data_IF_743347178342
#
_entry.id   IF_743347178342
#
_cell.length_a   1.000
_cell.length_b   1.000
_cell.length_c   1.000
_cell.angle_alpha   90.00
_cell.angle_beta   90.00
_cell.angle_gamma   90.00
#
_symmetry.space_group_name_H-M   'P 1'
#
loop_
_entity.id
_entity.type
_entity.pdbx_description
1 polymer ?
#
# COMPACT_ATOMS: atom_id res chain seq x y z
N UNK A 1 -34.94 -6.30 -68.51
CA UNK A 1 -35.46 -6.24 -66.96
C UNK A 1 -35.26 -7.34 -66.56
N UNK A 2 -34.08 -7.10 -65.82
CA UNK A 2 -34.02 -8.49 -64.60
C UNK A 2 -33.83 -7.67 -63.13
N UNK A 3 -34.61 -8.32 -62.21
CA UNK A 3 -34.87 -7.57 -60.83
C UNK A 3 -33.26 -7.26 -59.99
N UNK A 4 -33.77 -6.00 -59.85
CA UNK A 4 -32.63 -5.79 -58.41
C UNK A 4 -33.45 -6.56 -57.16
N UNK A 5 -32.66 -7.86 -56.97
CA UNK A 5 -32.42 -7.75 -55.30
C UNK A 5 -32.46 -7.54 -54.22
N UNK A 6 -33.29 -6.62 -53.44
CA UNK A 6 -33.27 -5.55 -52.49
C UNK A 6 -32.79 -6.18 -51.42
N UNK A 7 -31.62 -6.68 -51.49
CA UNK A 7 -31.28 -6.93 -49.92
C UNK A 7 -31.15 -5.27 -49.13
N UNK A 8 -32.11 -6.17 -48.01
CA UNK A 8 -32.54 -5.06 -47.50
C UNK A 8 -30.99 -4.97 -46.11
N UNK A 9 -30.90 -3.62 -45.94
CA UNK A 9 -29.68 -2.49 -45.53
C UNK A 9 -29.09 -3.96 -44.70
N UNK A 10 -27.56 -4.11 -44.16
CA UNK A 10 -26.93 -4.93 -43.24
C UNK A 10 -28.15 -5.16 -41.74
N UNK A 11 -27.80 -3.39 -41.26
CA UNK A 11 -29.21 -3.09 -40.42
C UNK A 11 -30.78 -3.66 -40.26
N UNK A 12 -31.27 -3.91 -41.32
CA UNK A 12 -32.42 -4.58 -41.18
C UNK A 12 -32.67 -6.09 -41.14
N UNK A 13 -30.69 -6.78 -41.42
CA UNK A 13 -31.11 -7.75 -41.12
C UNK A 13 -30.72 -8.01 -39.90
N UNK A 14 -29.86 -7.35 -39.05
CA UNK A 14 -29.17 -7.41 -38.09
C UNK A 14 -30.44 -7.29 -36.87
N UNK A 15 -31.49 -6.67 -36.91
CA UNK A 15 -32.92 -6.40 -36.28
C UNK A 15 -34.03 -7.81 -35.85
N UNK A 16 -33.58 -8.22 -37.31
CA UNK A 16 -34.77 -9.84 -37.49
C UNK A 16 -34.05 -10.46 -36.64
N UNK A 17 -32.75 -10.51 -36.07
CA UNK A 17 -31.88 -11.60 -35.28
C UNK A 17 -31.57 -11.59 -33.89
N UNK A 18 -31.60 -9.74 -33.44
CA UNK A 18 -32.01 -8.97 -32.06
C UNK A 18 -33.01 -9.05 -31.65
N UNK A 19 -33.20 -9.44 -30.19
CA UNK A 19 -34.51 -9.21 -29.40
C UNK A 19 -34.79 -7.88 -29.36
N UNK A 20 -36.37 -7.74 -29.52
CA UNK A 20 -36.97 -6.57 -29.55
C UNK A 20 -36.58 -5.51 -28.75
N UNK A 21 -36.31 -5.98 -27.62
CA UNK A 21 -36.21 -4.90 -26.25
C UNK A 21 -34.76 -4.35 -26.26
N UNK A 22 -33.64 -4.78 -27.45
CA UNK A 22 -32.28 -4.29 -27.65
C UNK A 22 -32.34 -2.79 -28.08
N UNK A 23 -31.68 -2.03 -28.09
CA UNK A 23 -31.62 -0.88 -28.77
C UNK A 23 -30.31 -0.53 -28.55
N UNK A 24 -29.60 0.41 -30.01
CA UNK A 24 -28.29 0.91 -29.79
C UNK A 24 -27.90 1.39 -29.03
N UNK A 25 -26.75 1.06 -28.12
CA UNK A 25 -26.53 2.17 -26.84
C UNK A 25 -25.79 3.24 -27.33
N UNK A 26 -25.67 3.78 -28.34
CA UNK A 26 -25.41 5.23 -28.40
C UNK A 26 -25.99 5.96 -29.76
N UNK A 27 -26.30 7.16 -29.89
CA UNK A 27 -27.35 6.92 -30.68
C UNK A 27 -26.57 8.06 -32.09
N UNK A 28 -25.14 8.83 -31.36
CA UNK A 28 -24.08 9.34 -31.97
C UNK A 28 -22.47 8.53 -31.98
N UNK A 29 -21.73 8.94 -33.20
CA UNK A 29 -20.47 8.72 -32.94
C UNK A 29 -19.73 9.58 -31.55
N UNK A 30 -19.91 10.65 -31.63
CA UNK A 30 -19.29 11.46 -30.76
C UNK A 30 -19.64 11.09 -29.26
N UNK A 31 -21.23 10.46 -28.93
CA UNK A 31 -21.31 9.60 -27.74
C UNK A 31 -20.44 8.64 -27.31
N UNK A 32 -20.67 7.81 -28.53
CA UNK A 32 -19.86 6.58 -28.62
C UNK A 32 -18.08 6.98 -28.18
N UNK A 33 -17.30 7.70 -28.62
CA UNK A 33 -16.23 8.09 -28.52
C UNK A 33 -15.78 8.73 -27.09
N UNK A 34 -16.85 9.44 -26.42
CA UNK A 34 -16.65 10.68 -25.49
C UNK A 34 -16.97 9.08 -23.99
N UNK A 35 -18.30 7.64 -24.37
CA UNK A 35 -17.95 6.49 -23.63
C UNK A 35 -16.61 5.75 -24.03
N UNK A 36 -15.98 5.72 -25.45
CA UNK A 36 -14.50 4.76 -25.45
C UNK A 36 -13.75 5.44 -24.60
N UNK A 37 -13.54 7.02 -24.83
CA UNK A 37 -12.09 7.57 -23.87
C UNK A 37 -12.81 7.18 -22.28
N UNK A 38 -13.88 7.54 -21.56
CA UNK A 38 -13.96 7.14 -20.33
C UNK A 38 -13.63 6.24 -19.85
N UNK A 39 -13.97 4.92 -20.55
CA UNK A 39 -13.79 3.76 -20.29
C UNK A 39 -12.55 2.78 -20.24
N UNK A 40 -11.86 3.88 -21.07
CA UNK A 40 -10.33 3.76 -21.96
C UNK A 40 -9.52 4.35 -20.52
N UNK A 41 -9.80 5.59 -19.70
CA UNK A 41 -9.76 5.96 -19.05
C UNK A 41 -9.28 5.00 -17.84
N UNK A 42 -10.23 4.52 -17.23
CA UNK A 42 -11.01 3.62 -16.20
C UNK A 42 -10.07 2.26 -16.36
N UNK A 43 -10.02 2.17 -17.52
CA UNK A 43 -9.24 0.61 -17.74
C UNK A 43 -7.59 0.86 -17.45
N UNK A 44 -6.71 2.30 -18.17
CA UNK A 44 -5.28 2.41 -18.04
C UNK A 44 -5.42 2.55 -16.27
N UNK A 45 -6.23 2.91 -15.52
CA UNK A 45 -6.52 3.45 -14.06
C UNK A 45 -6.53 1.94 -13.71
N UNK A 46 -7.17 0.94 -13.98
CA UNK A 46 -6.66 -0.30 -13.43
C UNK A 46 -6.04 -1.10 -13.67
N UNK A 47 -5.66 -1.13 -14.98
CA UNK A 47 -3.68 -1.93 -15.51
C UNK A 47 -2.81 -1.01 -14.71
N UNK A 48 -2.46 0.47 -14.27
CA UNK A 48 -1.38 0.68 -13.24
C UNK A 48 -1.52 0.25 -12.13
N UNK A 49 -2.97 0.37 -11.42
CA UNK A 49 -2.99 -0.46 -10.34
C UNK A 49 -2.52 -1.53 -10.30
N UNK A 50 -2.97 -2.65 -10.80
CA UNK A 50 -2.53 -3.99 -10.82
C UNK A 50 -0.70 -4.61 -11.39
N UNK A 51 -0.63 -3.00 -12.44
CA UNK A 51 0.66 -3.52 -12.47
C UNK A 51 1.39 -2.66 -11.49
N UNK A 52 1.35 -1.72 -10.45
CA UNK A 52 2.28 -1.29 -9.62
C UNK A 52 1.60 -2.72 -8.64
N UNK A 53 0.72 -3.32 -8.05
CA UNK A 53 0.47 -4.22 -7.27
C UNK A 53 1.92 -5.52 -7.79
N UNK A 54 1.75 -5.88 -8.86
CA UNK A 54 2.30 -6.76 -9.37
C UNK A 54 3.93 -6.78 -9.83
N UNK A 55 4.61 -5.22 -9.75
CA UNK A 55 5.89 -4.27 -9.44
C UNK A 55 6.31 -4.60 -8.18
N UNK A 56 5.15 -4.35 -7.04
CA UNK A 56 5.63 -4.70 -5.71
C UNK A 56 5.96 -5.76 -5.27
N UNK A 57 4.95 -6.57 -5.58
CA UNK A 57 5.25 -8.29 -5.54
C UNK A 57 6.76 -8.63 -5.97
N UNK A 58 7.22 -8.23 -7.71
CA UNK A 58 8.85 -8.93 -8.00
C UNK A 58 9.45 -8.12 -7.24
N UNK A 59 9.30 -6.98 -6.86
CA UNK A 59 10.92 -5.80 -6.14
C UNK A 59 11.00 -6.78 -4.35
N UNK A 60 10.37 -7.06 -3.93
CA UNK A 60 9.90 -7.30 -2.59
C UNK A 60 9.66 -8.69 -2.08
N UNK A 61 9.35 -9.41 -3.39
CA UNK A 61 8.71 -11.16 -3.22
C UNK A 61 6.90 -10.77 -3.20
N UNK A 62 6.38 -11.66 -2.64
CA UNK A 62 4.64 -11.47 -2.68
C UNK A 62 4.78 -10.17 -1.81
N UNK A 63 4.00 -9.17 -2.36
CA UNK A 63 4.19 -8.15 -1.66
C UNK A 63 3.07 -7.90 -0.95
N UNK A 64 3.75 -6.41 0.13
CA UNK A 64 2.81 -5.96 1.19
C UNK A 64 2.97 -6.72 2.59
N UNK A 65 2.82 -7.75 2.63
CA UNK A 65 2.27 -8.52 4.35
C UNK A 65 3.19 -9.16 4.22
N UNK A 66 4.12 -9.82 5.21
CA UNK A 66 4.70 -11.08 5.30
C UNK A 66 3.70 -12.01 5.50
N UNK A 67 3.71 -13.40 5.07
CA UNK A 67 3.09 -14.35 5.04
C UNK A 67 2.17 -14.81 6.80
N UNK A 68 3.36 -14.48 7.11
CA UNK A 68 2.94 -14.37 9.16
C UNK A 68 1.70 -13.67 9.37
N UNK A 69 1.87 -12.26 8.55
CA UNK A 69 0.69 -11.31 9.12
C UNK A 69 -0.30 -11.25 8.22
N UNK A 70 -0.01 -11.78 6.78
CA UNK A 70 -1.82 -11.87 6.05
C UNK A 70 -3.30 -11.98 6.71
N UNK A 71 -3.03 -12.82 7.64
CA UNK A 71 -4.54 -13.16 8.29
C UNK A 71 -4.68 -11.89 9.47
N UNK A 72 -3.41 -11.32 9.54
CA UNK A 72 -3.79 -9.76 10.60
C UNK A 72 -5.26 -9.16 10.25
N UNK A 73 -5.92 -8.69 11.27
CA UNK A 73 -6.65 -7.72 10.68
C UNK A 73 -7.33 -7.07 12.14
N UNK A 74 -8.48 -6.02 11.81
CA UNK A 74 -8.38 -5.29 13.00
C UNK A 74 -9.28 -6.17 13.52
N UNK A 75 -10.28 -7.01 13.50
CA UNK A 75 -11.13 -8.18 13.93
C UNK A 75 -10.67 -9.14 15.37
N UNK A 76 -9.44 -9.64 14.78
CA UNK A 76 -8.46 -10.38 15.24
C UNK A 76 -7.34 -9.98 16.02
N UNK A 77 -7.54 -8.47 16.37
CA UNK A 77 -6.59 -8.22 17.39
C UNK A 77 -7.13 -8.26 18.98
N UNK A 78 -6.13 -8.87 19.62
CA UNK A 78 -6.90 -8.81 21.25
C UNK A 78 -6.79 -7.68 21.79
N UNK A 79 -7.32 -6.94 22.55
CA UNK A 79 -7.42 -6.22 23.79
C UNK A 79 -7.80 -6.50 25.07
N UNK A 80 -6.59 -6.16 25.59
CA UNK A 80 -6.11 -6.97 26.77
C UNK A 80 -6.46 -5.30 28.11
N UNK A 81 -6.17 -4.59 27.65
CA UNK A 81 -5.72 -2.83 28.00
C UNK A 81 -5.92 -1.88 27.56
N UNK A 82 -6.18 -0.35 27.89
CA UNK A 82 -6.86 0.81 27.46
C UNK A 82 -5.55 1.31 26.45
N UNK A 83 -3.96 0.84 26.93
CA UNK A 83 -3.04 1.08 25.38
C UNK A 83 -3.29 0.79 24.19
N UNK A 84 -3.63 -0.87 24.41
CA UNK A 84 -3.91 -1.88 23.29
C UNK A 84 -5.21 -1.26 22.44
N UNK A 85 -6.21 -0.70 23.17
CA UNK A 85 -7.51 -0.24 22.63
C UNK A 85 -7.49 1.19 22.09
N UNK A 86 -6.59 2.06 22.70
CA UNK A 86 -6.14 3.11 21.91
C UNK A 86 -5.60 3.13 20.51
N UNK A 87 -4.30 2.07 20.69
CA UNK A 87 -3.99 1.91 19.43
C UNK A 87 -4.74 1.18 18.57
N UNK A 88 -5.40 0.37 18.64
CA UNK A 88 -6.60 -0.11 17.20
C UNK A 88 -7.08 1.40 17.22
N UNK A 89 -7.92 1.46 18.17
CA UNK A 89 -8.83 3.05 17.88
C UNK A 89 -8.01 4.14 16.65
N UNK A 90 -7.07 4.05 16.93
CA UNK A 90 -5.90 5.20 16.15
C UNK A 90 -6.08 4.22 14.91
N UNK A 91 -5.25 3.21 14.83
CA UNK A 91 -4.89 2.65 13.63
C UNK A 91 -6.10 2.44 13.01
N UNK A 92 -7.33 2.10 13.39
CA UNK A 92 -8.50 1.84 12.48
C UNK A 92 -9.24 3.48 11.78
N UNK A 93 -9.15 4.32 12.80
CA UNK A 93 -9.38 6.38 12.53
C UNK A 93 -8.58 5.91 11.12
N UNK A 94 -6.92 5.97 11.57
CA UNK A 94 -6.08 6.42 10.28
C UNK A 94 -6.57 5.32 8.95
N UNK A 95 -6.84 4.04 8.79
CA UNK A 95 -7.26 3.20 7.64
C UNK A 95 -8.36 3.89 7.29
N UNK A 96 -9.62 3.98 7.79
CA UNK A 96 -10.71 4.89 7.31
C UNK A 96 -10.84 6.13 7.14
N UNK A 97 -9.97 6.98 7.34
CA UNK A 97 -9.50 8.27 6.68
C UNK A 97 -8.70 8.57 5.69
N UNK A 98 -7.67 7.04 5.31
CA UNK A 98 -6.48 7.31 4.51
C UNK A 98 -7.46 7.70 2.89
N UNK A 99 -6.67 8.68 2.29
CA UNK A 99 -6.83 9.40 1.58
C UNK A 99 -7.54 10.95 1.63
N UNK A 100 -8.04 11.61 2.66
CA UNK A 100 -8.34 12.91 2.52
C UNK A 100 -7.59 13.83 3.78
N UNK A 101 -6.17 13.25 3.70
CA UNK A 101 -5.09 13.96 4.41
C UNK A 101 -3.66 13.13 4.00
N UNK A 102 -2.78 13.96 4.58
CA UNK A 102 -1.47 13.29 4.95
C UNK A 102 -0.93 12.95 5.73
N UNK A 103 -1.18 12.01 6.48
CA UNK A 103 -1.11 11.40 7.93
C UNK A 103 0.07 10.24 7.83
N UNK A 104 0.90 10.35 8.44
CA UNK A 104 2.20 9.15 8.88
C UNK A 104 1.78 8.69 9.91
N UNK A 105 2.00 7.35 10.67
CA UNK A 105 2.02 7.07 11.49
C UNK A 105 3.54 6.22 12.29
N UNK A 106 3.40 6.31 13.36
CA UNK A 106 4.91 6.01 13.40
C UNK A 106 4.40 5.08 15.13
N UNK A 107 4.31 3.80 15.26
CA UNK A 107 4.45 2.54 16.08
C UNK A 107 5.95 2.33 16.99
N UNK A 108 5.72 2.87 17.82
CA UNK A 108 7.18 2.36 18.48
C UNK A 108 6.75 1.56 19.98
N UNK A 109 7.67 0.74 20.43
CA UNK A 109 7.29 -0.19 21.36
C UNK A 109 8.09 -1.30 21.38
N UNK A 110 8.21 -2.67 22.41
CA UNK A 110 8.83 -3.35 22.45
C UNK A 110 8.51 -4.51 21.31
N UNK A 111 9.31 -5.59 21.19
CA UNK A 111 9.26 -6.48 20.26
C UNK A 111 7.63 -7.39 20.84
N UNK A 112 6.56 -8.12 19.81
CA UNK A 112 5.61 -8.82 20.43
C UNK A 112 4.45 -8.17 20.53
N UNK A 113 4.55 -6.71 20.93
CA UNK A 113 3.14 -6.05 21.54
C UNK A 113 2.14 -5.86 19.87
N UNK A 114 2.18 -5.95 19.05
CA UNK A 114 1.27 -6.28 18.06
C UNK A 114 1.84 -5.26 16.66
N UNK A 115 2.51 -4.13 16.76
CA UNK A 115 3.11 -3.06 15.91
C UNK A 115 2.68 -3.62 14.16
N UNK A 116 3.32 -4.96 13.85
CA UNK A 116 3.22 -5.56 12.95
C UNK A 116 1.76 -6.05 12.45
N UNK A 117 1.11 -6.44 13.60
CA UNK A 117 -0.16 -7.15 13.92
C UNK A 117 -1.34 -5.60 12.69
N UNK A 118 -1.20 -4.28 13.70
CA UNK A 118 -1.61 -3.35 13.30
C UNK A 118 -1.46 -2.66 11.85
N UNK A 119 -0.36 -2.72 11.41
CA UNK A 119 0.36 -2.01 10.31
C UNK A 119 -0.22 -3.27 9.26
N UNK A 120 -0.23 -4.72 9.37
CA UNK A 120 -0.69 -5.39 8.27
C UNK A 120 -2.23 -5.26 8.38
N UNK A 121 -3.03 -5.23 9.61
CA UNK A 121 -4.54 -4.62 9.56
C UNK A 121 -4.47 -3.45 8.58
N UNK A 122 -4.30 -2.37 8.99
CA UNK A 122 -4.20 -1.18 7.99
C UNK A 122 -3.82 -1.88 6.67
N UNK A 123 -2.70 -2.27 6.46
CA UNK A 123 -1.89 -2.80 4.81
C UNK A 123 -3.60 -3.60 4.39
N UNK A 124 -4.23 -4.70 4.73
CA UNK A 124 -5.53 -5.49 4.86
C UNK A 124 -6.54 -4.53 4.33
N UNK A 125 -7.32 -3.66 5.03
CA UNK A 125 -8.26 -2.89 4.80
C UNK A 125 -7.89 -1.91 3.83
N UNK A 126 -7.08 -1.24 3.77
CA UNK A 126 -6.66 -0.75 2.53
C UNK A 126 -5.99 -1.29 1.13
N UNK A 127 -5.75 -2.32 1.12
CA UNK A 127 -5.95 -3.16 -0.26
C UNK A 127 -7.33 -3.29 -0.65
N UNK A 128 -8.07 -3.81 0.29
CA UNK A 128 -9.70 -4.31 -0.28
C UNK A 128 -10.14 -2.68 -0.68
N UNK A 129 -9.81 -1.76 -0.43
CA UNK A 129 -10.31 -0.41 -0.87
C UNK A 129 -9.54 0.07 -2.48
N UNK A 130 -8.40 -1.08 -3.04
CA UNK A 130 -8.06 -0.34 -4.12
C UNK A 130 -6.64 0.35 -4.04
N UNK A 131 -6.06 0.54 -2.60
CA UNK A 131 -4.70 1.44 -2.63
C UNK A 131 -3.64 0.28 -2.52
N UNK A 132 -2.63 0.76 -2.97
CA UNK A 132 -1.34 -0.01 -3.03
C UNK A 132 -0.42 0.21 -1.84
N UNK A 133 0.23 -1.33 -1.26
CA UNK A 133 0.92 -1.12 0.03
C UNK A 133 1.96 -1.83 -0.11
N UNK A 134 3.07 -1.77 0.72
CA UNK A 134 4.37 -2.32 0.70
C UNK A 134 4.94 -1.94 2.44
N UNK A 135 5.22 -3.06 2.70
CA UNK A 135 5.55 -3.26 4.17
C UNK A 135 7.00 -4.06 3.92
N UNK A 136 8.39 -3.48 4.44
CA UNK A 136 9.29 -3.74 3.97
C UNK A 136 10.12 -3.84 5.16
N UNK A 137 11.33 -4.57 5.84
CA UNK A 137 12.40 -3.93 6.68
C UNK A 137 13.67 -3.16 6.58
N UNK A 138 13.80 -2.61 6.99
CA UNK A 138 15.19 -1.83 6.60
C UNK A 138 16.31 -2.71 6.50
N UNK A 139 16.67 -4.62 6.90
CA UNK A 139 17.45 -4.81 6.48
C UNK A 139 17.36 -5.57 4.96
N UNK A 140 15.92 -5.81 4.60
CA UNK A 140 15.95 -6.47 3.26
C UNK A 140 15.83 -4.88 2.31
N UNK A 141 15.24 -3.83 2.47
CA UNK A 141 15.68 -2.86 1.52
C UNK A 141 16.79 -2.67 1.47
N UNK A 142 18.15 -2.09 2.82
CA UNK A 142 18.96 -2.55 2.40
C UNK A 142 20.02 -3.26 1.45
N UNK A 143 19.40 -4.43 1.42
CA UNK A 143 20.14 -6.00 0.84
C UNK A 143 19.52 -5.32 -0.97
N UNK A 144 18.14 -4.90 -1.00
CA UNK A 144 17.81 -4.49 -2.53
C UNK A 144 18.84 -3.77 -2.87
N UNK A 145 18.81 -2.31 -2.13
CA UNK A 145 19.79 -1.59 -3.00
C UNK A 145 21.21 -1.86 -3.18
N UNK A 146 22.08 -2.65 -2.56
CA UNK A 146 23.20 -3.60 -2.58
C UNK A 146 22.90 -4.13 -3.84
N UNK A 147 21.60 -4.96 -4.44
CA UNK A 147 21.41 -5.66 -5.23
C UNK A 147 21.65 -5.32 -6.65
N UNK A 148 20.85 -3.62 -6.01
CA UNK A 148 21.07 -2.51 -7.39
C UNK A 148 22.41 -2.45 -7.90
N UNK A 149 23.13 -2.26 -6.74
CA UNK A 149 24.61 -1.56 -7.46
C UNK A 149 25.84 -2.70 -7.80
N UNK A 150 24.62 -3.99 -8.16
CA UNK A 150 25.80 -4.75 -7.98
C UNK A 150 25.18 -5.54 -9.82
N UNK A 151 24.16 -5.42 -9.75
CA UNK A 151 23.30 -5.80 -11.09
C UNK A 151 23.40 -4.43 -12.21
N UNK A 152 23.60 -3.60 -11.61
CA UNK A 152 24.06 -2.34 -12.92
C UNK A 152 22.88 -1.95 -12.73
N UNK A 153 21.09 -2.18 -11.77
CA UNK A 153 20.01 -1.45 -11.93
C UNK A 153 20.33 -0.32 -11.38
N UNK A 154 19.64 0.79 -11.56
CA UNK A 154 19.20 2.14 -11.22
C UNK A 154 18.52 2.14 -9.58
N UNK A 155 19.57 2.52 -9.06
CA UNK A 155 19.06 2.77 -7.50
C UNK A 155 17.83 3.65 -7.55
N UNK A 156 17.56 4.63 -8.39
CA UNK A 156 16.30 5.12 -8.91
C UNK A 156 15.28 4.55 -9.12
N UNK A 157 15.44 3.74 -9.65
CA UNK A 157 14.21 3.10 -9.80
C UNK A 157 13.69 2.18 -8.61
N UNK A 158 14.75 1.45 -8.27
CA UNK A 158 13.96 1.25 -7.03
C UNK A 158 13.19 2.55 -5.84
N UNK A 159 13.78 3.12 -5.72
CA UNK A 159 13.40 4.53 -5.14
C UNK A 159 11.90 5.36 -5.40
N UNK A 160 11.99 4.91 -6.69
CA UNK A 160 10.74 5.10 -7.48
C UNK A 160 9.50 4.44 -7.14
N UNK A 161 10.30 3.07 -7.20
CA UNK A 161 9.19 2.14 -6.93
C UNK A 161 8.71 1.84 -5.55
N UNK A 162 9.53 2.57 -4.53
CA UNK A 162 9.51 2.98 -2.94
C UNK A 162 8.33 4.28 -3.24
N UNK A 163 8.57 5.15 -3.62
CA UNK A 163 7.86 6.42 -3.83
C UNK A 163 6.37 6.24 -4.52
N UNK A 164 6.18 5.21 -5.46
CA UNK A 164 4.51 4.84 -6.26
C UNK A 164 3.63 4.03 -5.17
N UNK A 165 3.92 3.20 -4.64
CA UNK A 165 2.70 2.92 -3.19
C UNK A 165 1.86 3.91 -2.85
N UNK A 166 1.02 3.76 -2.33
CA UNK A 166 -0.02 4.91 -2.00
C UNK A 166 0.23 4.69 -0.48
N UNK A 167 0.67 3.43 0.53
CA UNK A 167 1.15 3.46 1.68
C UNK A 167 2.65 2.57 1.46
N UNK A 168 3.76 3.26 2.35
CA UNK A 168 4.80 2.19 2.88
C UNK A 168 4.80 2.22 4.06
N UNK A 169 4.88 0.64 4.53
CA UNK A 169 5.29 0.86 6.04
C UNK A 169 7.11 0.18 5.73
N UNK A 170 7.58 1.22 6.98
CA UNK A 170 9.30 0.52 7.34
C UNK A 170 9.23 -0.18 8.31
N UNK A 171 9.09 -1.28 8.53
CA UNK A 171 9.09 -1.97 10.05
C UNK A 171 11.26 -2.16 10.37
N UNK A 172 11.04 -2.49 11.42
CA UNK A 172 12.56 -2.92 12.11
C UNK A 172 13.35 -1.68 11.75
N UNK A 173 12.99 -0.09 12.15
CA UNK A 173 13.36 1.03 11.87
C UNK A 173 14.20 1.31 12.94
N UNK A 174 15.79 1.17 13.11
CA UNK A 174 16.94 1.64 14.03
C UNK A 174 17.36 -0.36 14.47
N UNK A 175 17.01 -1.10 13.75
CA UNK A 175 18.16 -2.60 13.88
C UNK A 175 19.30 -1.76 12.46
N UNK A 176 19.14 -0.91 11.93
CA UNK A 176 19.98 -1.14 10.91
C UNK A 176 21.69 -0.65 11.75
N UNK A 177 22.74 -1.16 11.05
CA UNK A 177 24.09 -1.46 11.57
C UNK A 177 24.98 -0.10 11.77
N UNK A 178 24.09 1.13 12.02
CA UNK A 178 25.27 2.18 11.76
C UNK A 178 25.65 2.68 11.40
N UNK A 179 25.33 2.42 9.47
CA UNK A 179 25.86 2.66 8.37
C UNK A 179 25.75 3.99 7.85
N UNK A 180 26.61 4.33 7.48
CA UNK A 180 26.16 6.30 7.15
C UNK A 180 25.30 6.31 5.95
N UNK A 181 25.51 5.36 4.72
CA UNK A 181 24.98 4.86 3.81
C UNK A 181 23.41 4.69 3.79
N UNK A 182 23.11 4.02 4.97
CA UNK A 182 22.16 3.10 5.18
C UNK A 182 21.27 4.03 5.53
N UNK A 183 21.72 4.91 6.91
CA UNK A 183 20.61 5.81 7.46
C UNK A 183 20.47 7.12 5.86
N UNK A 184 21.38 7.12 5.13
CA UNK A 184 20.90 8.66 4.01
C UNK A 184 19.78 8.01 2.93
N UNK A 185 20.05 6.98 2.61
CA UNK A 185 19.03 6.12 1.87
C UNK A 185 17.46 6.24 2.82
N UNK A 186 17.61 5.67 4.04
CA UNK A 186 16.93 5.67 4.59
C UNK A 186 15.79 6.83 4.38
N UNK A 187 16.87 7.88 4.58
CA UNK A 187 15.98 9.55 4.95
C UNK A 187 16.01 9.86 3.98
N UNK A 188 16.26 9.59 2.79
CA UNK A 188 16.18 10.28 1.39
C UNK A 188 14.54 9.30 0.70
N UNK A 189 14.13 8.08 1.13
CA UNK A 189 12.77 7.49 0.86
C UNK A 189 11.63 8.18 1.55
N UNK A 190 12.14 8.59 2.61
CA UNK A 190 11.28 9.14 3.78
C UNK A 190 10.71 10.77 3.28
N UNK A 191 12.11 11.50 2.95
CA UNK A 191 11.99 12.61 2.27
C UNK A 191 11.01 12.29 1.12
N UNK A 192 11.63 11.97 0.30
CA UNK A 192 10.39 11.79 -0.97
C UNK A 192 9.82 11.83 -1.07
N UNK A 193 8.82 10.64 -0.27
CA UNK A 193 7.74 10.48 -0.36
C UNK A 193 6.68 11.00 0.65
N UNK A 194 7.27 12.32 1.67
CA UNK A 194 6.56 12.89 2.27
C UNK A 194 6.65 14.02 1.88
N UNK A 195 7.27 14.68 0.89
CA UNK A 195 7.74 15.94 -0.04
C UNK A 195 6.47 15.53 -1.64
N UNK A 196 6.07 14.54 -1.94
CA UNK A 196 5.07 14.25 -2.88
C UNK A 196 3.62 13.74 -1.87
N UNK A 197 3.49 14.45 -0.87
CA UNK A 197 2.08 14.02 -0.12
C UNK A 197 1.92 12.31 0.06
N UNK A 198 2.73 11.80 0.50
CA UNK A 198 2.66 10.08 0.26
C UNK A 198 3.32 9.76 1.85
N UNK A 199 1.95 8.74 2.43
CA UNK A 199 2.04 8.71 3.95
C UNK A 199 3.25 7.82 4.13
N UNK A 200 3.72 7.66 5.06
CA UNK A 200 4.81 6.69 5.59
C UNK A 200 4.42 5.70 7.40
N UNK A 201 4.08 4.60 7.42
CA UNK A 201 4.15 4.30 8.28
C UNK A 201 5.62 3.54 8.67
N UNK A 202 5.99 3.89 9.99
CA UNK A 202 7.30 3.68 11.15
C UNK A 202 6.77 2.77 11.98
N UNK A 203 7.79 1.26 12.31
CA UNK A 203 7.48 0.64 13.38
C UNK A 203 8.93 0.40 13.70
N UNK A 204 8.84 0.49 14.90
CA UNK A 204 10.27 0.35 15.67
C UNK A 204 10.26 0.00 17.33
N UNK A 205 11.57 -0.50 17.67
CA UNK A 205 11.46 -0.81 19.12
C UNK A 205 12.26 0.11 19.70
N UNK A 206 12.49 1.71 19.11
CA UNK A 206 13.03 2.66 19.84
C UNK A 206 12.27 3.88 20.36
N UNK A 207 12.40 4.57 21.48
CA UNK A 207 11.73 5.12 21.88
C UNK A 207 11.85 6.64 21.18
N UNK A 208 11.17 7.64 21.53
CA UNK A 208 11.06 9.12 20.71
C UNK A 208 12.66 9.74 20.29
N UNK A 209 13.39 9.34 21.16
CA UNK A 209 14.86 10.26 21.68
C UNK A 209 15.82 9.25 20.11
N UNK A 210 15.80 7.96 21.05
CA UNK A 210 16.86 7.00 19.96
C UNK A 210 16.61 7.34 18.03
N UNK A 211 14.82 7.36 18.00
CA UNK A 211 14.10 7.61 17.04
C UNK A 211 14.96 8.87 16.48
N UNK A 212 14.97 9.98 17.03
CA UNK A 212 15.45 11.43 16.34
C UNK A 212 17.01 11.18 16.04
N UNK A 213 17.72 10.71 17.08
CA UNK A 213 19.00 10.41 16.62
C UNK A 213 19.16 9.32 15.47
N UNK A 214 18.23 8.23 15.55
CA UNK A 214 18.65 7.61 14.15
C UNK A 214 17.96 7.90 12.84
N UNK A 215 16.72 8.95 12.64
CA UNK A 215 15.90 9.47 11.68
C UNK A 215 16.31 11.06 11.52
N UNK A 216 16.74 11.88 12.59
CA UNK A 216 16.58 13.21 12.37
C UNK A 216 15.93 13.91 12.80
N UNK A 217 15.40 15.12 13.75
CA UNK A 217 14.43 16.05 13.92
C UNK A 217 14.08 16.45 13.00
N UNK A 218 14.28 16.65 11.88
CA UNK A 218 13.54 17.76 10.79
C UNK A 218 12.58 15.74 9.67
N UNK A 219 12.91 14.71 10.00
CA UNK A 219 12.19 13.86 9.84
C UNK A 219 11.26 13.49 10.34
N UNK A 220 11.40 13.50 11.85
CA UNK A 220 10.41 13.50 12.91
C UNK A 220 9.50 14.56 12.97
N UNK A 221 9.57 15.82 12.81
CA UNK A 221 8.70 16.60 12.38
C UNK A 221 7.75 16.20 11.28
N UNK A 222 8.34 16.18 10.33
CA UNK A 222 7.39 15.84 9.09
C UNK A 222 6.62 14.56 9.07
N UNK A 223 7.21 13.23 9.88
CA UNK A 223 6.71 12.58 10.32
C UNK A 223 4.88 12.78 10.98
N UNK A 224 5.61 13.95 12.08
CA UNK A 224 4.18 14.28 12.59
C UNK A 224 3.13 15.70 12.51
N UNK A 225 3.34 15.79 11.09
CA UNK A 225 2.77 16.56 10.44
C UNK A 225 0.74 16.66 10.43
N UNK A 226 0.34 17.01 10.20
CA UNK A 226 -1.26 17.03 9.86
C UNK A 226 -1.79 16.14 10.83
N UNK A 227 -1.64 16.28 11.91
CA UNK A 227 -2.26 15.35 12.86
C UNK A 227 -1.71 13.65 12.64
N UNK A 228 -0.36 13.48 12.48
CA UNK A 228 0.95 12.15 12.25
C UNK A 228 0.36 11.57 13.58
N UNK A 229 0.33 10.24 13.62
CA UNK A 229 -0.27 8.96 14.48
C UNK A 229 0.88 8.52 15.41
N UNK A 230 1.77 8.81 16.25
CA UNK A 230 2.55 8.32 17.23
C UNK A 230 1.82 7.65 18.30
N UNK A 231 2.02 6.41 18.23
CA UNK A 231 1.27 4.91 19.25
C UNK A 231 2.69 4.61 19.86
N UNK A 232 2.88 4.32 21.17
CA UNK A 232 3.80 3.35 22.16
C UNK A 232 2.89 2.13 22.59
N UNK A 233 3.76 1.41 21.93
CA UNK A 233 3.22 -0.08 22.78
C UNK A 233 4.40 -0.66 24.01
N UNK A 234 3.71 0.17 24.82
CA UNK A 234 4.19 -0.31 26.27
C UNK A 234 4.13 -1.46 27.17
N UNK A 235 3.19 -2.55 26.34
CA UNK A 235 2.66 -3.54 27.35
C UNK A 235 3.31 -4.97 26.83
N UNK A 236 2.85 -5.73 27.65
CA UNK A 236 4.11 -6.95 27.43
C UNK A 236 3.76 -8.13 25.79
N UNK A 237 4.53 -8.60 26.12
CA UNK A 237 5.28 -9.35 24.71
C UNK A 237 3.41 -10.20 24.63
N UNK A 238 2.39 -10.73 23.64
CA UNK A 238 1.21 -11.42 23.05
C UNK A 238 2.10 -12.87 22.79
N UNK A 239 3.19 -12.59 22.33
CA UNK A 239 3.79 -14.00 21.41
C UNK A 239 2.77 -15.30 22.19
N UNK A 240 3.00 -15.16 23.21
CA UNK A 240 2.67 -16.31 24.15
C UNK A 240 1.88 -16.93 24.21
N UNK A 241 0.62 -15.93 23.53
CA UNK A 241 -0.81 -16.44 23.67
C UNK A 241 -0.96 -16.36 21.79
N UNK A 242 -0.50 -16.61 21.09
CA UNK A 242 -0.13 -17.11 19.52
C UNK A 242 -0.39 -18.46 19.58
N UNK A 243 -1.38 -18.95 19.60
CA UNK A 243 -1.88 -20.51 19.36
C UNK A 243 -1.57 -20.73 17.38
N UNK A 244 -2.15 -19.77 16.79
CA UNK A 244 -1.95 -20.22 15.14
C UNK A 244 -0.74 -20.81 14.30
N UNK A 245 0.28 -20.22 15.04
CA UNK A 245 1.77 -20.66 14.71
C UNK A 245 2.43 -21.30 14.79
N UNK A 246 1.59 -22.36 15.76
CA UNK A 246 2.21 -24.16 15.76
C UNK A 246 2.04 -24.80 14.29
N UNK A 247 3.23 -24.98 13.76
CA UNK A 247 3.36 -25.40 12.28
C UNK A 247 3.03 -26.78 12.57
N UNK A 248 2.16 -27.12 12.20
CA UNK A 248 1.82 -28.59 11.99
C UNK A 248 2.92 -29.24 11.45
N UNK A 249 3.31 -30.11 12.63
CA UNK A 249 4.10 -31.61 12.73
C UNK A 249 4.39 -31.98 11.46
#
# INVERSE_FOLDING_TARGET
MKNIVGTGSALERLKRIIPASVQPKFGTVAEWRAWQESEGRKRCEELERENQKTRAEKIFGRAGIQDLHRSCTFANYQVNGDGQRRALTLAKSYAQNFGDGFTSFVFSGKPGTGKNHLAAAIGNYLLQRGHTILVVTIPDLMLRVRECYDTGKSEAELLDDLCRVDLLVLDEVGIQRDSRNEKVILNQVIDRRLSSMRPVGVLTNLNYESLVETLGARILDRLQMDSGIWVNFDWDSHRKNVHHLRVVK
#
